data_IF_357341758211
#
_entry.id   IF_357341758211
#
_cell.length_a   1.000
_cell.length_b   1.000
_cell.length_c   1.000
_cell.angle_alpha   90.00
_cell.angle_beta   90.00
_cell.angle_gamma   90.00
#
_symmetry.space_group_name_H-M   'P 1'
#
loop_
_entity.id
_entity.type
_entity.pdbx_description
1 polymer ?
#
# COMPACT_ATOMS: atom_id res chain seq x y z
N UNK A 1 10.81 -15.40 -15.97
CA UNK A 1 10.26 -14.61 -15.61
C UNK A 1 9.54 -14.99 -14.07
N UNK A 2 9.49 -15.10 -13.00
CA UNK A 2 9.73 -16.20 -11.70
C UNK A 2 7.89 -15.15 -11.63
N UNK A 3 7.20 -16.08 -11.37
CA UNK A 3 5.63 -15.43 -11.33
C UNK A 3 5.00 -15.48 -9.82
N UNK A 4 5.68 -15.91 -9.24
CA UNK A 4 5.72 -15.43 -7.86
C UNK A 4 6.25 -14.56 -7.17
N UNK A 5 7.31 -13.49 -7.84
CA UNK A 5 7.66 -12.01 -7.65
C UNK A 5 6.86 -11.09 -8.26
N UNK A 6 5.91 -11.54 -9.34
CA UNK A 6 5.12 -10.94 -10.29
C UNK A 6 3.97 -11.09 -9.93
N UNK A 7 2.89 -10.21 -10.10
CA UNK A 7 1.93 -9.99 -9.84
C UNK A 7 0.76 -9.78 -11.20
N UNK A 8 0.24 -10.17 -11.92
CA UNK A 8 -0.30 -9.12 -12.94
C UNK A 8 -1.71 -9.37 -12.37
N UNK A 9 -2.61 -8.58 -12.76
CA UNK A 9 -4.08 -8.49 -12.25
C UNK A 9 -4.45 -7.65 -13.88
N UNK A 10 -5.63 -8.24 -14.58
CA UNK A 10 -6.57 -7.69 -15.61
C UNK A 10 -7.96 -7.59 -15.47
N UNK A 11 -8.24 -5.85 -15.53
CA UNK A 11 -9.35 -5.52 -15.37
C UNK A 11 -10.29 -4.65 -16.61
N UNK A 12 -11.84 -4.92 -16.91
CA UNK A 12 -12.28 -4.25 -18.05
C UNK A 12 -12.20 -2.62 -18.06
N UNK A 13 -13.09 -2.70 -17.00
CA UNK A 13 -13.78 -1.40 -16.74
C UNK A 13 -12.63 0.08 -15.88
N UNK A 14 -11.67 -0.58 -15.34
CA UNK A 14 -10.63 0.40 -14.64
C UNK A 14 -9.56 0.44 -15.79
N UNK A 15 -8.77 1.99 -15.25
CA UNK A 15 -7.78 2.14 -15.51
C UNK A 15 -6.54 1.91 -14.97
N UNK A 16 -6.00 1.19 -15.39
CA UNK A 16 -4.62 0.74 -14.15
C UNK A 16 -3.41 1.59 -14.53
N UNK A 17 -3.55 2.51 -15.44
CA UNK A 17 -2.73 3.45 -15.28
C UNK A 17 -2.96 4.77 -14.13
N UNK A 18 -3.55 4.57 -13.61
CA UNK A 18 -4.39 5.66 -12.73
C UNK A 18 -4.09 4.89 -11.52
N UNK A 19 -4.36 3.61 -11.42
CA UNK A 19 -3.98 3.06 -10.16
C UNK A 19 -2.16 3.27 -10.30
N UNK A 20 -1.49 2.75 -11.44
CA UNK A 20 -0.23 2.97 -11.34
C UNK A 20 0.42 4.39 -10.75
N UNK A 21 -0.29 5.20 -11.42
CA UNK A 21 0.26 6.63 -10.82
C UNK A 21 -0.31 7.14 -9.25
N UNK A 22 -1.00 6.10 -8.51
CA UNK A 22 -1.66 5.85 -7.18
C UNK A 22 -0.63 5.57 -6.75
N UNK A 23 0.08 4.50 -7.06
CA UNK A 23 1.17 3.46 -6.33
C UNK A 23 2.57 4.41 -6.29
N UNK A 24 2.54 5.18 -7.44
CA UNK A 24 4.32 6.31 -7.44
C UNK A 24 3.87 7.17 -6.41
N UNK A 25 2.80 7.58 -6.51
CA UNK A 25 2.45 9.22 -5.87
C UNK A 25 2.79 8.46 -4.09
N UNK A 26 1.80 7.52 -3.75
CA UNK A 26 1.92 6.95 -2.68
C UNK A 26 3.50 6.63 -2.65
N UNK A 27 3.65 5.63 -2.98
CA UNK A 27 5.52 5.62 -2.45
C UNK A 27 6.57 6.80 -2.64
N UNK A 28 6.54 7.82 -3.08
CA UNK A 28 6.93 8.81 -2.76
C UNK A 28 6.52 9.58 -1.73
N UNK A 29 5.17 9.79 -1.57
CA UNK A 29 5.14 10.36 -0.05
C UNK A 29 5.21 9.68 1.23
N UNK A 30 5.63 8.85 1.17
CA UNK A 30 6.23 7.32 2.22
C UNK A 30 7.80 7.30 2.18
N UNK A 31 8.23 7.85 1.15
CA UNK A 31 9.79 7.13 0.92
C UNK A 31 10.66 7.58 2.11
N UNK A 32 10.25 8.58 2.85
CA UNK A 32 11.08 9.09 4.36
C UNK A 32 10.40 8.22 5.50
N UNK A 33 9.20 7.34 5.23
CA UNK A 33 8.93 7.05 6.65
C UNK A 33 9.21 5.66 6.58
N UNK A 34 10.45 5.05 7.57
CA UNK A 34 11.23 3.43 7.24
C UNK A 34 10.26 2.65 7.28
N UNK A 35 9.50 2.84 8.12
CA UNK A 35 8.66 1.49 8.64
C UNK A 35 7.43 1.01 7.72
N UNK A 36 7.40 1.40 6.23
CA UNK A 36 6.40 1.60 5.38
C UNK A 36 7.13 1.64 4.18
N UNK A 37 6.82 0.07 3.06
CA UNK A 37 7.17 0.24 2.09
C UNK A 37 6.05 -0.31 1.17
N UNK A 38 5.91 -0.12 -0.59
CA UNK A 38 5.16 -0.33 -1.45
C UNK A 38 5.63 -1.27 -2.46
N UNK A 39 4.62 -1.86 -2.96
CA UNK A 39 5.04 -3.26 -4.19
C UNK A 39 5.88 -2.00 -5.26
N UNK A 40 7.03 -2.73 -5.49
CA UNK A 40 7.35 -2.54 -6.79
C UNK A 40 6.66 -2.35 -7.99
N UNK A 41 6.31 -1.13 -8.73
CA UNK A 41 5.44 -0.83 -10.15
C UNK A 41 6.46 -1.11 -11.31
N UNK A 42 6.26 -2.11 -12.27
CA UNK A 42 6.61 -2.41 -13.28
C UNK A 42 5.96 -1.47 -14.20
N UNK A 43 5.88 0.05 -14.49
CA UNK A 43 5.81 0.59 -15.57
C UNK A 43 5.98 0.11 -16.88
N UNK A 44 6.64 -0.51 -17.13
CA UNK A 44 7.03 -0.52 -18.48
C UNK A 44 6.19 -1.92 -19.07
N UNK A 45 5.57 -2.64 -18.11
CA UNK A 45 4.44 -3.63 -18.59
C UNK A 45 3.22 -3.15 -18.15
N UNK A 46 3.10 -1.84 -17.69
CA UNK A 46 1.68 -1.82 -16.85
C UNK A 46 1.19 -0.59 -18.55
N UNK A 47 -0.50 -1.30 -18.66
CA UNK A 47 -1.14 -0.37 -19.76
C UNK A 47 -2.56 -0.15 -18.88
N UNK A 48 -3.80 0.31 -19.17
CA UNK A 48 -4.70 1.14 -18.73
C UNK A 48 -5.31 -0.17 -18.54
N UNK A 49 -5.33 -2.04 -18.96
CA UNK A 49 -6.01 -2.92 -18.94
C UNK A 49 -5.06 -4.09 -17.99
N UNK A 50 -3.42 -4.01 -17.79
CA UNK A 50 -2.56 -4.58 -17.44
C UNK A 50 -1.93 -4.02 -16.41
N UNK A 51 -1.95 -4.39 -14.84
CA UNK A 51 -1.15 -3.47 -13.59
C UNK A 51 -0.54 -4.71 -13.18
N UNK A 52 0.92 -4.01 -14.30
CA UNK A 52 2.09 -5.28 -13.42
C UNK A 52 2.80 -4.95 -12.35
N UNK A 53 3.00 -5.08 -11.15
CA UNK A 53 3.73 -5.47 -10.32
C UNK A 53 3.91 -6.45 -9.14
N UNK A 54 5.16 -6.03 -8.19
CA UNK A 54 5.90 -6.89 -7.40
C UNK A 54 4.59 -7.89 -6.54
N UNK A 55 4.90 -9.27 -6.23
CA UNK A 55 3.62 -9.73 -5.42
C UNK A 55 4.57 -9.54 -4.27
N UNK A 56 3.17 -9.33 -3.13
CA UNK A 56 4.44 -9.27 -1.38
C UNK A 56 3.84 -10.24 -0.91
N UNK A 57 5.06 -11.03 -0.50
CA UNK A 57 5.02 -12.32 0.54
C UNK A 57 5.32 -11.75 1.91
N UNK A 58 4.01 -11.95 2.63
CA UNK A 58 4.19 -11.79 3.92
C UNK A 58 2.76 -11.72 4.72
N UNK A 59 2.96 -11.17 5.91
CA UNK A 59 1.56 -11.78 6.75
C UNK A 59 0.70 -10.61 6.64
N UNK A 60 -0.52 -11.05 6.54
CA UNK A 60 -1.74 -10.57 6.51
C UNK A 60 -1.22 -9.88 7.88
N UNK A 61 -1.78 -8.42 8.17
CA UNK A 61 -2.11 -7.35 9.38
C UNK A 61 -2.98 -7.96 10.17
N UNK A 62 -3.76 -8.60 10.34
CA UNK A 62 -5.03 -9.71 11.04
C UNK A 62 -4.53 -11.04 11.17
N UNK A 63 -3.17 -11.79 10.99
CA UNK A 63 -2.53 -12.95 11.09
C UNK A 63 -1.92 -12.32 12.40
N UNK A 64 -2.58 -12.53 13.73
CA UNK A 64 -1.68 -12.40 14.72
C UNK A 64 -1.21 -13.61 15.30
N UNK A 65 -1.46 -14.82 15.06
CA UNK A 65 -0.62 -16.23 15.70
C UNK A 65 0.60 -15.71 14.90
N UNK A 66 0.20 -15.49 13.29
CA UNK A 66 1.49 -15.36 12.29
C UNK A 66 2.72 -14.80 13.03
N UNK A 67 2.50 -13.33 13.18
CA UNK A 67 2.68 -12.45 13.71
C UNK A 67 3.56 -12.12 15.04
N UNK A 68 2.71 -12.95 16.01
CA UNK A 68 3.62 -13.52 16.94
C UNK A 68 4.60 -14.47 16.93
N UNK A 69 4.65 -15.17 16.29
CA UNK A 69 5.14 -16.58 16.05
C UNK A 69 6.75 -15.69 15.57
N UNK A 70 6.19 -14.77 14.77
CA UNK A 70 7.75 -14.64 13.65
C UNK A 70 8.02 -13.34 14.57
N UNK A 71 8.00 -13.23 16.02
CA UNK A 71 8.58 -12.17 17.08
C UNK A 71 8.09 -10.92 16.91
N UNK A 72 7.36 -10.33 16.16
CA UNK A 72 6.35 -9.22 16.17
C UNK A 72 5.53 -8.85 16.89
N UNK A 73 5.85 -7.36 17.63
CA UNK A 73 4.70 -6.97 18.51
C UNK A 73 3.76 -6.71 18.26
N UNK A 74 2.32 -6.59 18.45
CA UNK A 74 0.88 -6.25 17.49
C UNK A 74 0.85 -4.60 18.28
N UNK A 75 1.28 -4.57 18.94
CA UNK A 75 0.92 -2.94 19.40
C UNK A 75 1.96 -2.18 18.91
N UNK A 76 3.23 -2.30 18.40
CA UNK A 76 4.43 -1.61 18.01
C UNK A 76 3.15 -1.31 16.39
N UNK A 77 2.64 -2.43 15.72
CA UNK A 77 2.18 -2.63 14.34
C UNK A 77 1.04 -1.52 14.46
N UNK A 78 0.03 -2.00 14.89
CA UNK A 78 -1.17 -1.25 15.15
C UNK A 78 -0.90 0.48 15.12
N UNK A 79 0.33 0.87 16.31
CA UNK A 79 0.91 1.98 16.39
C UNK A 79 1.36 2.73 15.08
N UNK A 80 2.11 2.50 14.27
CA UNK A 80 2.69 2.46 13.00
C UNK A 80 1.89 2.65 11.73
N UNK A 81 0.77 1.58 12.24
CA UNK A 81 -0.11 1.49 11.43
C UNK A 81 -1.15 3.13 11.54
N UNK A 82 -1.83 3.17 12.65
CA UNK A 82 -2.49 4.36 13.02
C UNK A 82 -1.67 6.06 12.45
N UNK A 83 -0.22 5.91 12.83
CA UNK A 83 0.44 7.00 12.41
C UNK A 83 0.57 7.07 11.19
N UNK A 84 1.01 5.70 10.39
CA UNK A 84 1.27 6.20 8.90
C UNK A 84 -0.10 7.00 8.10
N UNK A 85 -1.27 6.31 8.66
CA UNK A 85 -2.42 6.56 8.59
C UNK A 85 -2.78 8.19 8.23
N UNK A 86 -3.02 8.21 9.49
CA UNK A 86 -3.15 10.03 10.14
C UNK A 86 -2.35 11.19 9.28
N UNK A 87 -1.02 10.42 8.93
CA UNK A 87 -0.30 10.82 7.98
C UNK A 87 -0.72 11.18 6.46
N UNK A 88 -0.88 9.88 6.42
CA UNK A 88 -1.85 10.17 4.96
C UNK A 88 -2.44 11.06 4.55
N UNK A 89 -3.56 11.11 5.90
CA UNK A 89 -4.32 11.70 5.24
C UNK A 89 -4.58 13.71 5.62
N UNK A 90 -3.26 13.63 6.90
CA UNK A 90 -3.15 14.77 7.26
C UNK A 90 -2.34 15.69 6.31
N UNK A 91 -1.32 14.90 6.41
CA UNK A 91 0.16 15.53 5.61
C UNK A 91 -0.21 15.42 4.35
N UNK A 92 0.20 14.15 3.62
CA UNK A 92 0.04 13.88 2.57
C UNK A 92 -0.72 14.53 1.65
N UNK A 93 -2.26 14.14 2.47
CA UNK A 93 -3.63 14.62 1.91
C UNK A 93 -3.87 13.36 0.40
N UNK A 94 -3.29 12.58 0.94
CA UNK A 94 -3.33 11.17 -0.12
C UNK A 94 -3.48 9.69 0.24
N UNK A 95 -4.30 9.35 0.87
CA UNK A 95 -4.47 8.18 1.80
C UNK A 95 -5.14 6.96 1.39
N UNK A 96 -5.10 6.09 1.67
CA UNK A 96 -5.66 4.71 1.21
C UNK A 96 -7.38 4.71 1.23
N UNK A 97 -8.07 5.05 0.22
CA UNK A 97 -9.72 4.63 0.69
C UNK A 97 -10.31 3.59 1.51
N UNK A 98 -9.77 2.25 1.70
CA UNK A 98 -10.31 1.35 2.02
C UNK A 98 -8.99 0.43 2.56
N UNK A 99 -9.08 1.26 4.00
CA UNK A 99 -7.50 0.35 4.60
C UNK A 99 -8.33 -0.83 5.66
N UNK A 100 -9.02 -2.05 5.33
CA UNK A 100 -8.87 -3.21 5.50
C UNK A 100 -8.09 -4.06 5.60
N UNK A 101 -7.98 -5.62 6.16
CA UNK A 101 -6.51 -5.78 6.51
C UNK A 101 -5.91 -6.68 5.23
N UNK A 102 -6.87 -7.34 4.10
CA UNK A 102 -6.76 -7.73 2.99
C UNK A 102 -5.53 -6.75 2.07
N UNK A 103 -5.81 -5.30 2.37
CA UNK A 103 -5.06 -4.37 1.65
C UNK A 103 -3.77 -3.95 2.44
N UNK A 104 -3.28 -4.85 3.58
CA UNK A 104 -2.30 -4.46 4.47
C UNK A 104 -1.49 -5.56 4.82
N UNK A 105 -0.15 -5.37 4.59
CA UNK A 105 1.23 -6.60 4.28
C UNK A 105 1.87 -6.24 5.57
N UNK A 106 2.10 -6.88 6.16
CA UNK A 106 3.50 -6.99 7.18
C UNK A 106 4.50 -8.06 6.26
N UNK A 107 5.57 -7.40 6.02
CA UNK A 107 6.96 -8.01 5.32
C UNK A 107 8.12 -7.51 5.92
N UNK A 108 9.78 -8.39 6.44
CA UNK A 108 10.39 -7.61 7.15
C UNK A 108 10.54 -6.23 7.55
N UNK A 109 9.29 -6.34 8.92
CA UNK A 109 9.28 -5.06 9.91
C UNK A 109 8.74 -4.00 9.60
N UNK A 110 8.13 -4.05 7.99
CA UNK A 110 7.67 -2.85 7.19
C UNK A 110 5.94 -3.05 7.06
N UNK A 111 5.05 -1.89 7.30
CA UNK A 111 3.81 -1.93 6.92
C UNK A 111 4.11 -2.22 5.44
N UNK A 112 3.24 -2.88 4.27
CA UNK A 112 2.89 -2.69 3.18
C UNK A 112 1.59 -2.67 2.47
N UNK A 113 1.67 -1.46 2.04
CA UNK A 113 0.11 -1.04 2.00
C UNK A 113 0.14 -1.68 0.02
N UNK A 114 -1.03 -2.88 0.02
CA UNK A 114 -1.48 -2.96 -1.37
C UNK A 114 -2.56 -2.42 -2.05
N UNK A 115 -2.82 -2.73 -3.33
CA UNK A 115 -4.20 -2.06 -4.10
C UNK A 115 -4.60 -0.65 -3.80
N UNK A 116 -4.04 -0.08 -4.78
CA UNK A 116 -4.16 1.37 -4.68
C UNK A 116 -5.20 2.02 -5.63
N UNK A 117 -6.18 1.02 -5.93
CA UNK A 117 -7.08 1.42 -6.68
C UNK A 117 -7.97 2.18 -6.35
N UNK A 118 -8.19 2.32 -4.73
CA UNK A 118 -9.13 3.03 -4.11
C UNK A 118 -8.49 4.27 -3.13
N UNK A 119 -8.26 5.34 -3.77
CA UNK A 119 -7.52 6.15 -2.96
C UNK A 119 -8.74 7.73 -2.60
N UNK A 120 -8.30 8.32 -1.81
CA UNK A 120 -9.02 9.59 -1.36
C UNK A 120 -7.53 10.71 -1.20
N UNK A 121 -7.99 11.78 -1.73
CA UNK A 121 -7.56 13.21 -1.37
C UNK A 121 -8.33 13.96 -0.83
N UNK A 122 -7.54 14.95 -0.46
CA UNK A 122 -8.11 16.27 0.35
C UNK A 122 -7.74 17.29 -0.33
N UNK A 123 -8.75 18.31 -0.32
CA UNK A 123 -8.05 19.27 -1.16
C UNK A 123 -7.34 20.25 -0.22
N UNK A 124 -6.56 21.55 -0.37
CA UNK A 124 -6.15 22.35 0.63
C UNK A 124 -6.89 22.97 1.66
N UNK A 125 -7.77 23.21 1.23
CA UNK A 125 -9.46 23.85 2.61
C UNK A 125 -9.57 22.38 2.97
N UNK A 126 -10.05 21.82 2.88
CA UNK A 126 -10.21 20.22 3.71
C UNK A 126 -9.09 20.06 4.70
N UNK A 127 -7.83 20.00 4.61
CA UNK A 127 -7.00 19.98 5.20
C UNK A 127 -6.57 21.20 6.20
N UNK A 128 -6.90 22.73 5.58
CA UNK A 128 -6.76 23.69 7.36
C UNK A 128 -7.97 23.53 8.18
N UNK A 129 -8.98 22.91 7.75
CA UNK A 129 -10.51 22.57 8.79
C UNK A 129 -9.89 21.42 9.53
#
# INVERSE_FOLDING_TARGET
MVLSELWTVTQEEMNFLLEASNIEEFASNNRDVAFVATPKLYRKYTTSHVLVMEYIKGFNIDDKEGLLKDGYDLEEIGSKLIDNYIRQVIEDGFFHADPHPGNVKIRDGKIVWIDMGMMGRLSEHDKRN
#
